data_IF_156767554967
#
_entry.id   IF_156767554967
#
_cell.length_a   1.000
_cell.length_b   1.000
_cell.length_c   1.000
_cell.angle_alpha   90.00
_cell.angle_beta   90.00
_cell.angle_gamma   90.00
#
_symmetry.space_group_name_H-M   'P 1'
#
loop_
_entity.id
_entity.type
_entity.pdbx_description
1 polymer ?
#
# COMPACT_ATOMS: atom_id res chain seq x y z
N UNK A 1 16.88 -4.67 22.31
CA UNK A 1 15.99 -3.84 21.89
C UNK A 1 14.50 -4.64 21.71
N UNK A 2 14.06 -4.44 22.96
CA UNK A 2 12.87 -4.75 22.83
C UNK A 2 11.80 -4.33 22.27
N UNK A 3 11.22 -5.15 21.21
CA UNK A 3 10.14 -4.52 20.39
C UNK A 3 8.98 -4.01 20.84
N UNK A 4 8.57 -2.83 20.51
CA UNK A 4 7.48 -2.25 21.49
C UNK A 4 6.48 -3.14 21.60
N UNK A 5 6.31 -3.09 22.40
CA UNK A 5 4.76 -4.74 23.35
C UNK A 5 3.61 -3.68 22.99
N UNK A 6 2.57 -4.16 21.48
CA UNK A 6 2.20 -3.89 20.97
C UNK A 6 0.36 -3.27 21.48
N UNK A 7 0.62 -3.13 22.73
CA UNK A 7 -0.45 -2.61 23.63
C UNK A 7 -0.49 -1.05 23.34
N UNK A 8 -1.45 -0.98 22.57
CA UNK A 8 -1.78 1.10 22.66
C UNK A 8 -2.97 1.28 23.09
N UNK A 9 -2.06 2.40 23.54
CA UNK A 9 -2.97 2.88 25.03
C UNK A 9 -2.60 4.70 24.51
N UNK A 10 -4.63 5.09 24.31
CA UNK A 10 -4.81 6.55 24.51
C UNK A 10 -4.85 7.19 25.86
N UNK A 11 -3.67 8.11 25.50
CA UNK A 11 -3.37 8.47 27.38
C UNK A 11 -4.01 10.50 26.75
N UNK A 12 -4.99 10.71 27.63
CA UNK A 12 -5.63 11.95 27.65
C UNK A 12 -5.71 12.76 29.02
N UNK A 13 -5.90 13.81 28.84
CA UNK A 13 -6.10 14.57 30.20
C UNK A 13 -7.19 15.21 30.37
N UNK A 14 -8.20 14.89 31.58
CA UNK A 14 -9.83 14.89 31.61
C UNK A 14 -9.58 15.67 33.08
N UNK A 15 -10.29 17.18 33.27
CA UNK A 15 -10.62 17.81 34.44
C UNK A 15 -9.08 17.46 35.33
N UNK A 16 -8.16 17.66 34.28
CA UNK A 16 -6.54 17.62 35.51
C UNK A 16 -6.53 16.36 35.55
N UNK A 17 -7.09 15.53 35.77
CA UNK A 17 -6.49 14.22 35.80
C UNK A 17 -5.84 13.03 33.94
N UNK A 18 -4.80 12.32 34.84
CA UNK A 18 -4.53 11.46 33.26
C UNK A 18 -5.71 10.42 33.33
N UNK A 19 -5.73 10.06 32.15
CA UNK A 19 -6.98 8.88 32.05
C UNK A 19 -6.28 7.95 30.67
N UNK A 20 -5.98 6.81 30.49
CA UNK A 20 -5.66 6.00 29.86
C UNK A 20 -6.68 5.07 29.30
N UNK A 21 -7.01 5.44 27.92
CA UNK A 21 -8.15 4.11 27.16
C UNK A 21 -7.28 2.80 26.44
N UNK A 22 -7.72 2.05 26.76
CA UNK A 22 -7.21 0.70 25.89
C UNK A 22 -8.18 0.45 24.96
N UNK A 23 -7.97 0.18 23.58
CA UNK A 23 -8.82 -0.60 22.94
C UNK A 23 -9.08 -2.36 22.88
N UNK A 24 -10.71 -2.43 22.55
CA UNK A 24 -10.74 -4.18 22.45
C UNK A 24 -11.86 -4.51 21.46
N UNK A 25 -11.38 -5.70 20.81
CA UNK A 25 -12.37 -5.77 19.90
C UNK A 25 -13.35 -7.16 20.15
N UNK A 26 -14.56 -6.93 19.93
CA UNK A 26 -15.34 -8.49 20.41
C UNK A 26 -16.12 -8.89 19.00
N UNK A 27 -16.11 -10.43 19.76
CA UNK A 27 -16.44 -11.16 18.29
C UNK A 27 -17.60 -12.11 19.11
N UNK A 28 -18.80 -12.09 18.27
CA UNK A 28 -19.85 -12.83 18.17
C UNK A 28 -19.35 -14.21 18.68
N UNK A 29 -20.24 -14.99 19.40
CA UNK A 29 -20.00 -16.03 19.71
C UNK A 29 -21.17 -17.12 19.65
N UNK A 30 -20.90 -18.67 19.53
CA UNK A 30 -22.58 -19.31 19.21
C UNK A 30 -23.57 -19.09 20.05
N UNK A 31 -23.08 -18.87 21.55
CA UNK A 31 -24.12 -18.61 22.58
C UNK A 31 -24.82 -17.80 22.42
N UNK A 32 -24.58 -16.47 21.40
CA UNK A 32 -25.14 -14.91 21.50
C UNK A 32 -24.84 -14.07 22.05
N UNK A 33 -23.82 -14.78 22.96
CA UNK A 33 -22.47 -13.49 24.19
C UNK A 33 -21.22 -13.23 22.94
N UNK A 34 -20.00 -12.06 23.26
CA UNK A 34 -19.23 -11.66 22.61
C UNK A 34 -18.13 -11.75 23.49
N UNK A 35 -17.13 -12.54 22.64
CA UNK A 35 -15.48 -12.95 22.90
C UNK A 35 -14.69 -11.53 23.15
N UNK A 36 -14.08 -10.85 24.09
CA UNK A 36 -13.14 -10.12 24.21
C UNK A 36 -11.90 -9.73 23.62
N UNK A 37 -10.99 -9.66 22.77
CA UNK A 37 -9.82 -10.00 22.66
C UNK A 37 -8.81 -8.25 22.65
N UNK A 38 -7.84 -8.18 23.02
CA UNK A 38 -7.41 -7.78 23.04
C UNK A 38 -6.51 -7.03 21.11
N UNK A 39 -6.34 -5.58 20.85
CA UNK A 39 -6.02 -5.63 19.53
C UNK A 39 -4.74 -6.47 18.90
N UNK A 40 -3.78 -6.66 19.79
CA UNK A 40 -3.02 -7.69 19.39
C UNK A 40 -3.11 -9.19 19.49
N UNK A 41 -4.53 -9.43 19.93
CA UNK A 41 -4.68 -10.82 19.26
C UNK A 41 -5.07 -11.08 17.92
N UNK A 42 -5.71 -9.65 17.76
CA UNK A 42 -6.23 -9.86 16.04
C UNK A 42 -5.22 -10.57 15.37
N UNK A 43 -5.77 -10.82 13.68
CA UNK A 43 -4.64 -11.09 12.82
C UNK A 43 -4.27 -9.05 12.13
N UNK A 44 -2.43 -10.09 11.13
CA UNK A 44 -2.32 -8.64 11.05
C UNK A 44 -3.06 -7.95 10.43
N UNK A 45 -3.58 -8.26 9.37
CA UNK A 45 -4.62 -7.71 8.26
C UNK A 45 -5.59 -6.98 9.03
N UNK A 46 -6.09 -7.33 10.55
CA UNK A 46 -7.16 -6.79 11.48
C UNK A 46 -6.37 -5.53 12.16
N UNK A 47 -5.51 -5.52 12.54
CA UNK A 47 -4.48 -4.70 13.33
C UNK A 47 -4.14 -3.90 12.21
N UNK A 48 -3.17 -3.95 10.92
CA UNK A 48 -2.89 -2.99 9.78
C UNK A 48 -4.37 -2.10 9.39
N UNK A 49 -6.03 -2.94 9.49
CA UNK A 49 -6.99 -1.88 8.87
C UNK A 49 -7.09 -0.99 10.16
N UNK A 50 -7.09 -1.39 11.30
CA UNK A 50 -7.28 -0.92 12.33
C UNK A 50 -6.12 0.96 12.24
N UNK A 51 -4.99 0.72 12.03
CA UNK A 51 -4.09 1.53 11.85
C UNK A 51 -4.40 2.34 10.83
N UNK A 52 -4.89 2.17 9.67
CA UNK A 52 -4.98 2.81 8.22
C UNK A 52 -6.68 3.84 8.15
N UNK A 53 -7.40 3.08 9.17
CA UNK A 53 -8.80 3.87 9.27
C UNK A 53 -8.86 5.19 9.95
N UNK A 54 -8.30 5.62 10.62
CA UNK A 54 -8.42 7.25 11.35
C UNK A 54 -7.75 8.04 9.97
N UNK A 55 -6.85 7.38 9.16
CA UNK A 55 -6.46 8.39 7.96
C UNK A 55 -7.44 8.38 6.82
N UNK A 56 -8.30 7.23 6.23
CA UNK A 56 -9.22 7.26 5.52
C UNK A 56 -10.38 7.77 6.33
N UNK A 57 -10.91 8.01 7.17
CA UNK A 57 -12.17 8.43 7.76
C UNK A 57 -11.40 10.20 7.54
N UNK A 58 -10.58 10.11 8.14
CA UNK A 58 -10.20 12.05 7.48
C UNK A 58 -9.91 12.22 6.24
N UNK A 59 -9.34 11.67 5.13
CA UNK A 59 -9.44 11.61 3.78
C UNK A 59 -11.04 11.44 3.04
N UNK A 60 -11.55 11.10 4.10
CA UNK A 60 -13.30 10.84 3.02
C UNK A 60 -14.13 11.55 3.59
N UNK A 61 -13.55 12.76 4.98
CA UNK A 61 -14.13 14.04 5.78
C UNK A 61 -14.04 15.10 4.68
N UNK A 62 -15.48 15.50 3.70
CA UNK A 62 -15.86 16.18 3.22
C UNK A 62 -15.86 17.72 3.52
N UNK A 63 -16.59 18.06 4.63
CA UNK A 63 -16.90 18.89 5.22
C UNK A 63 -15.53 19.85 6.03
N UNK A 64 -14.45 19.00 6.02
CA UNK A 64 -13.59 20.18 7.07
C UNK A 64 -13.08 20.28 4.66
N UNK A 65 -12.63 21.85 4.80
CA UNK A 65 -11.82 21.90 3.59
C UNK A 65 -10.18 21.53 4.17
N UNK A 66 -10.12 20.14 4.08
CA UNK A 66 -8.86 19.37 5.01
C UNK A 66 -7.89 19.84 3.57
N UNK A 67 -6.52 19.96 3.94
CA UNK A 67 -5.37 20.24 3.07
C UNK A 67 -4.73 19.44 3.35
N UNK A 68 -5.06 18.66 4.09
CA UNK A 68 -4.34 16.88 4.65
C UNK A 68 -3.22 16.44 3.44
N UNK A 69 -2.05 16.36 4.15
CA UNK A 69 -1.10 14.95 2.91
C UNK A 69 -1.20 13.91 3.34
N UNK A 70 -1.79 12.68 3.50
CA UNK A 70 -1.27 11.77 3.76
C UNK A 70 -0.13 10.57 3.38
N UNK A 71 1.08 10.37 4.38
CA UNK A 71 1.95 9.79 3.48
C UNK A 71 1.91 8.01 3.91
N UNK A 72 1.41 7.04 3.39
CA UNK A 72 1.63 5.81 4.04
C UNK A 72 2.81 4.70 3.39
N UNK A 73 3.54 4.53 3.83
CA UNK A 73 4.56 3.13 3.65
C UNK A 73 4.07 1.66 3.85
N UNK A 74 4.26 0.89 2.43
CA UNK A 74 3.46 -0.22 2.23
C UNK A 74 1.78 -0.48 2.40
N UNK A 75 0.91 0.64 1.78
CA UNK A 75 -0.17 0.28 2.13
C UNK A 75 -1.09 -1.36 2.10
N UNK A 76 -0.50 -2.05 1.55
CA UNK A 76 -0.87 -3.22 1.33
C UNK A 76 -0.19 -3.96 2.27
N UNK A 77 0.54 -4.03 3.17
CA UNK A 77 1.04 -4.55 4.08
C UNK A 77 0.33 -5.78 4.91
N UNK A 78 0.28 -6.92 5.06
CA UNK A 78 -0.85 -7.70 5.49
C UNK A 78 -2.12 -7.66 5.03
N UNK A 79 -2.77 -6.86 3.84
CA UNK A 79 -3.85 -6.78 3.33
C UNK A 79 -4.19 -7.21 2.10
N UNK A 80 -5.57 -7.93 2.03
CA UNK A 80 -5.52 -8.58 0.46
C UNK A 80 -5.65 -7.59 -0.42
N UNK A 81 -4.66 -7.49 -1.56
CA UNK A 81 -5.17 -6.82 -2.77
C UNK A 81 -6.42 -5.98 -2.78
N UNK A 82 -7.91 -6.80 -2.91
CA UNK A 82 -8.60 -6.68 -3.08
C UNK A 82 -9.34 -5.13 -2.27
N UNK A 83 -8.93 -5.39 -0.68
CA UNK A 83 -9.52 -4.42 0.17
C UNK A 83 -8.35 -2.91 -0.07
N UNK A 84 -7.22 -3.12 -0.37
CA UNK A 84 -6.28 -2.18 -0.34
C UNK A 84 -6.94 -1.29 -1.57
N UNK A 85 -7.23 -1.71 -2.87
CA UNK A 85 -8.03 -1.16 -4.00
C UNK A 85 -9.21 -0.67 -3.61
N UNK A 86 -10.07 -1.30 -2.41
CA UNK A 86 -11.34 -0.38 -2.09
C UNK A 86 -10.77 0.67 -1.54
N UNK A 87 -9.92 0.62 -0.57
CA UNK A 87 -9.61 1.52 -0.13
C UNK A 87 -9.07 2.89 -0.58
N UNK A 88 -8.75 2.91 -2.00
CA UNK A 88 -7.81 3.61 -2.25
C UNK A 88 -9.07 4.27 -3.63
N UNK A 89 -9.78 3.12 -4.00
CA UNK A 89 -11.19 3.67 -4.75
C UNK A 89 -12.10 4.74 -3.69
N UNK A 90 -12.11 4.04 -2.60
CA UNK A 90 -13.30 5.19 -1.27
C UNK A 90 -12.52 6.54 -1.49
N UNK A 91 -10.92 6.33 -1.59
CA UNK A 91 -10.27 7.84 -1.50
C UNK A 91 -10.57 8.51 -2.79
N UNK A 92 -10.65 8.30 -3.98
CA UNK A 92 -11.21 8.55 -4.84
C UNK A 92 -12.31 9.01 -4.95
N UNK A 93 -13.01 8.25 -4.58
CA UNK A 93 -14.89 8.43 -4.82
C UNK A 93 -14.94 10.12 -4.21
N UNK A 94 -13.92 10.43 -3.23
CA UNK A 94 -14.08 11.40 -2.67
C UNK A 94 -13.41 12.57 -2.90
N UNK A 95 -12.48 12.48 -3.90
CA UNK A 95 -11.88 13.67 -4.81
C UNK A 95 -13.13 14.34 -5.45
N UNK A 96 -12.92 15.55 -4.92
CA UNK A 96 -13.57 16.42 -6.11
C UNK A 96 -12.97 17.87 -6.31
N UNK A 97 -13.30 18.64 -7.08
CA UNK A 97 -12.26 19.80 -7.66
C UNK A 97 -12.45 20.91 -6.57
N UNK A 98 -12.67 20.93 -5.15
CA UNK A 98 -12.29 21.87 -4.10
C UNK A 98 -11.69 20.84 -3.09
N UNK A 99 -11.87 19.87 -3.12
CA UNK A 99 -10.61 19.01 -2.48
C UNK A 99 -9.61 19.05 -2.35
N UNK A 100 -8.84 19.48 -1.54
CA UNK A 100 -7.68 19.28 -1.37
C UNK A 100 -6.65 18.34 -0.56
N UNK A 101 -6.82 17.45 -0.65
CA UNK A 101 -6.61 16.51 0.25
C UNK A 101 -5.35 15.34 -0.81
N UNK A 102 -4.32 14.67 -0.11
CA UNK A 102 -3.07 14.03 -1.08
C UNK A 102 -3.08 12.72 -0.18
N UNK A 103 -2.85 11.66 -0.89
CA UNK A 103 -2.44 10.61 -0.60
C UNK A 103 -1.19 9.71 -1.43
N UNK A 104 -0.40 9.85 -0.68
CA UNK A 104 1.10 9.16 -0.89
C UNK A 104 1.14 8.02 -0.39
N UNK A 105 1.69 7.34 -1.20
CA UNK A 105 1.72 5.42 -0.95
C UNK A 105 2.68 4.56 -2.19
N UNK A 106 2.92 3.95 -0.89
CA UNK A 106 3.87 3.00 -1.43
C UNK A 106 3.60 1.39 -1.75
N UNK A 107 3.64 0.90 -2.37
CA UNK A 107 3.29 -0.90 -2.23
C UNK A 107 4.21 -1.50 -3.61
N UNK A 108 4.49 -2.88 -2.98
CA UNK A 108 5.01 -4.20 -3.74
C UNK A 108 2.90 -5.10 -4.71
N UNK A 109 2.49 -4.47 -4.24
CA UNK A 109 1.29 -4.98 -4.85
C UNK A 109 0.68 -4.43 -6.65
N UNK A 110 1.59 -4.84 -7.42
CA UNK A 110 1.91 -4.87 -9.06
C UNK A 110 0.18 -5.11 -9.46
N UNK A 111 -1.05 -5.50 -8.68
CA UNK A 111 -2.30 -5.62 -9.08
C UNK A 111 -3.07 -3.90 -8.99
N UNK A 112 -2.53 -3.24 -7.79
CA UNK A 112 -2.57 -1.79 -8.18
C UNK A 112 -2.27 -1.36 -9.21
N UNK A 113 -1.19 -2.02 -10.18
CA UNK A 113 -0.70 -0.90 -11.59
C UNK A 113 -2.30 -1.35 -12.54
N UNK A 114 -2.94 -0.42 -12.12
CA UNK A 114 -4.19 -0.63 -13.42
C UNK A 114 -4.47 0.75 -13.52
N UNK A 115 -4.67 1.61 -14.65
CA UNK A 115 -4.87 2.47 -15.37
C UNK A 115 -6.61 2.53 -15.01
N UNK A 116 -7.15 2.00 -14.77
CA UNK A 116 -8.73 2.51 -14.61
C UNK A 116 -8.95 3.12 -13.18
N UNK A 117 -7.58 2.17 -12.01
CA UNK A 117 -7.68 3.05 -11.11
C UNK A 117 -7.02 4.39 -10.66
N UNK A 118 -5.52 4.22 -11.64
CA UNK A 118 -4.80 5.52 -11.28
C UNK A 118 -4.26 5.84 -12.30
N UNK A 119 -3.59 7.31 -12.51
CA UNK A 119 -3.30 7.86 -13.75
C UNK A 119 -2.06 7.42 -14.01
N UNK A 120 -0.94 7.68 -15.46
CA UNK A 120 0.26 7.36 -15.58
C UNK A 120 0.86 8.10 -15.22
N UNK A 121 0.53 9.67 -14.85
CA UNK A 121 1.43 10.56 -13.96
C UNK A 121 1.13 10.78 -12.23
N UNK A 122 0.32 9.44 -11.99
CA UNK A 122 -0.09 9.28 -10.50
C UNK A 122 0.69 8.32 -9.98
N UNK A 123 1.53 7.08 -10.84
CA UNK A 123 2.08 5.99 -10.76
C UNK A 123 3.67 6.02 -10.97
N UNK A 124 4.40 5.62 -9.91
CA UNK A 124 5.89 5.89 -10.14
C UNK A 124 6.82 4.46 -9.76
N UNK A 125 7.95 4.31 -10.52
CA UNK A 125 8.56 2.85 -9.91
C UNK A 125 10.16 3.78 -9.13
N UNK A 126 10.39 2.86 -8.64
CA UNK A 126 11.24 3.26 -7.94
C UNK A 126 12.51 2.03 -8.65
N UNK A 127 13.67 2.49 -9.61
CA UNK A 127 14.90 1.69 -10.05
C UNK A 127 16.09 2.19 -9.20
N UNK A 128 16.67 0.89 -9.00
CA UNK A 128 18.46 0.94 -8.31
C UNK A 128 19.13 1.20 -9.23
N UNK A 129 20.38 1.52 -10.01
CA UNK A 129 21.07 1.25 -11.08
C UNK A 129 22.63 0.15 -10.25
N UNK A 130 23.23 0.16 -11.12
CA UNK A 130 24.38 -0.54 -11.09
C UNK A 130 25.21 -0.19 -9.93
N UNK A 131 25.51 1.24 -10.03
CA UNK A 131 25.84 1.76 -8.66
C UNK A 131 25.41 1.89 -7.19
N UNK A 132 24.05 1.68 -7.38
CA UNK A 132 23.33 1.75 -6.03
C UNK A 132 22.33 2.69 -5.84
N UNK A 133 22.30 3.54 -6.87
CA UNK A 133 21.62 4.64 -7.01
C UNK A 133 20.21 4.62 -7.59
N UNK A 134 19.27 5.05 -6.58
CA UNK A 134 17.98 5.35 -6.29
C UNK A 134 17.18 6.25 -7.27
N UNK A 135 16.70 5.87 -8.40
CA UNK A 135 15.76 6.82 -8.76
C UNK A 135 14.22 6.67 -9.36
N UNK A 136 13.28 7.58 -8.98
CA UNK A 136 12.18 7.86 -9.01
C UNK A 136 11.59 8.41 -10.56
N UNK A 137 11.29 7.37 -11.52
CA UNK A 137 10.74 7.44 -12.25
C UNK A 137 9.12 7.59 -12.76
N UNK A 138 8.52 8.46 -13.32
CA UNK A 138 6.95 8.40 -13.10
C UNK A 138 6.24 7.42 -14.57
N UNK A 139 5.36 7.14 -14.50
CA UNK A 139 4.55 6.06 -15.70
C UNK A 139 4.49 6.83 -16.89
N UNK A 140 4.08 8.12 -16.80
CA UNK A 140 4.09 9.40 -17.99
C UNK A 140 5.63 9.65 -18.78
N UNK A 141 6.12 9.07 -18.51
CA UNK A 141 7.40 9.14 -19.27
C UNK A 141 8.32 8.16 -20.05
N UNK A 142 7.66 7.03 -19.64
CA UNK A 142 7.52 6.14 -20.69
C UNK A 142 6.75 5.92 -22.11
N UNK A 143 7.10 6.89 -23.18
CA UNK A 143 6.48 7.58 -24.59
C UNK A 143 6.10 6.51 -25.06
N UNK A 144 6.72 4.63 -25.26
CA UNK A 144 6.23 3.82 -26.43
C UNK A 144 5.45 2.85 -25.71
N UNK A 145 4.26 3.23 -24.17
CA UNK A 145 3.47 3.18 -23.82
C UNK A 145 2.34 3.52 -24.52
N UNK A 146 1.56 3.01 -25.71
CA UNK A 146 0.27 3.46 -25.93
C UNK A 146 -0.34 3.01 -24.86
N UNK A 147 -1.81 3.97 -24.98
CA UNK A 147 -3.02 4.03 -23.60
C UNK A 147 -3.67 2.60 -23.57
N UNK A 148 -3.37 1.87 -24.71
CA UNK A 148 -4.29 0.54 -24.97
C UNK A 148 -3.44 -0.75 -24.38
N UNK A 149 -2.66 -0.60 -23.66
CA UNK A 149 -0.75 -1.74 -23.27
C UNK A 149 -1.03 -1.99 -22.45
N UNK A 150 -1.37 -2.74 -21.77
CA UNK A 150 -1.25 -3.31 -19.67
C UNK A 150 0.16 -2.70 -19.86
N UNK A 151 -0.07 -1.60 -18.77
CA UNK A 151 1.08 -1.38 -18.20
C UNK A 151 2.14 -1.90 -17.01
N UNK A 152 0.77 -2.97 -16.34
CA UNK A 152 1.84 -3.73 -15.40
C UNK A 152 2.53 -5.26 -16.34
N UNK A 153 2.02 -5.19 -17.58
CA UNK A 153 2.26 -6.30 -18.33
C UNK A 153 3.64 -6.00 -18.90
N UNK A 154 3.87 -4.50 -19.00
CA UNK A 154 4.75 -3.94 -19.58
C UNK A 154 6.39 -3.94 -18.50
N UNK A 155 5.40 -3.68 -17.27
CA UNK A 155 6.42 -3.27 -16.17
C UNK A 155 6.81 -4.69 -15.73
N UNK A 156 6.27 -5.57 -15.41
CA UNK A 156 6.34 -7.28 -15.27
C UNK A 156 7.70 -8.01 -16.24
N UNK A 157 7.44 -7.37 -17.70
CA UNK A 157 8.72 -7.21 -18.64
C UNK A 157 9.66 -7.61 -18.65
N UNK A 158 9.95 -6.02 -17.50
CA UNK A 158 11.25 -5.65 -17.49
C UNK A 158 11.40 -4.22 -18.31
N UNK A 159 10.34 -3.85 -18.65
CA UNK A 159 10.52 -2.59 -19.60
C UNK A 159 10.57 -0.81 -18.81
N UNK A 160 10.34 -1.42 -17.91
CA UNK A 160 10.25 -0.14 -16.98
C UNK A 160 11.27 -0.06 -15.48
N UNK A 161 11.99 -0.65 -15.47
CA UNK A 161 13.23 -0.81 -14.45
C UNK A 161 12.02 -1.42 -13.35
N UNK A 162 12.75 -0.83 -12.03
CA UNK A 162 12.13 -1.34 -11.11
C UNK A 162 11.97 -3.41 -10.49
N UNK A 163 11.79 -3.72 -11.22
CA UNK A 163 12.43 -5.31 -10.92
C UNK A 163 13.38 -5.91 -10.65
N UNK A 164 13.46 -6.89 -9.47
CA UNK A 164 14.80 -7.67 -9.16
C UNK A 164 15.21 -8.03 -9.66
N UNK A 165 16.53 -7.73 -9.95
CA UNK A 165 17.74 -8.58 -10.94
C UNK A 165 18.09 -9.42 -9.94
N UNK A 166 17.55 -10.71 -10.13
CA UNK A 166 18.09 -12.06 -9.70
C UNK A 166 19.52 -12.43 -10.68
N UNK A 167 20.64 -12.08 -9.76
CA UNK A 167 21.98 -12.64 -10.64
C UNK A 167 22.00 -13.67 -10.06
N UNK A 168 21.99 -14.40 -10.86
CA UNK A 168 22.16 -15.79 -11.11
C UNK A 168 23.06 -16.03 -11.28
N UNK A 169 24.20 -16.36 -10.44
CA UNK A 169 26.22 -17.18 -10.30
C UNK A 169 25.85 -17.95 -12.00
N UNK A 170 26.24 -17.58 -12.80
CA UNK A 170 26.72 -18.75 -14.19
C UNK A 170 26.95 -20.28 -13.55
N UNK A 171 25.89 -20.82 -13.62
CA UNK A 171 26.85 -21.82 -12.87
C UNK A 171 25.81 -22.80 -11.39
N UNK A 172 24.75 -22.53 -11.38
CA UNK A 172 24.20 -23.11 -10.36
C UNK A 172 22.73 -23.76 -10.65
N UNK A 173 21.81 -23.42 -12.18
CA UNK A 173 20.40 -24.33 -12.53
C UNK A 173 20.85 -24.83 -14.00
N UNK A 174 21.54 -25.88 -14.23
CA UNK A 174 21.40 -26.62 -15.95
C UNK A 174 19.86 -26.74 -16.39
N UNK A 175 19.51 -25.56 -17.38
CA UNK A 175 18.59 -26.19 -18.34
C UNK A 175 17.41 -24.85 -18.84
N UNK A 176 18.17 -23.43 -18.19
CA UNK A 176 16.84 -22.34 -18.32
C UNK A 176 17.77 -21.24 -19.55
N UNK A 177 18.98 -21.94 -20.76
CA UNK A 177 19.47 -21.26 -21.65
C UNK A 177 18.65 -21.15 -22.82
N UNK A 178 18.09 -22.46 -23.36
CA UNK A 178 17.73 -22.83 -24.40
C UNK A 178 16.57 -22.03 -25.20
N UNK A 179 16.01 -20.73 -24.54
CA UNK A 179 14.70 -20.06 -25.33
C UNK A 179 15.21 -18.79 -25.58
N UNK A 180 16.57 -18.48 -25.87
CA UNK A 180 16.61 -17.12 -26.19
C UNK A 180 17.42 -16.71 -27.35
N UNK A 181 17.57 -17.86 -28.23
CA UNK A 181 18.14 -17.62 -29.71
C UNK A 181 17.39 -17.86 -30.63
N UNK A 182 15.89 -17.91 -30.66
CA UNK A 182 15.09 -18.64 -31.52
C UNK A 182 14.35 -17.30 -32.37
N UNK A 183 14.32 -16.13 -32.14
CA UNK A 183 13.97 -15.42 -32.58
C UNK A 183 14.58 -13.94 -33.06
N UNK A 184 15.78 -14.66 -34.01
CA UNK A 184 16.77 -13.54 -34.89
C UNK A 184 16.03 -13.84 -36.20
#
# INVERSE_FOLDING_TARGET
>A
MSEPIGERFMVTRKDGDLVAEKMFTYHPKADGTEARFEVRQESDGSQRLIELLPAFLKLSDSSSGSNNVYIIDEIDRSLHTLLTRKLIEAYLANCFKKSRSQLLLTTHDVLLMDQELLRRDEMWVTERNTLGISSLIPFSDYKDIRYDKDIRKSYLQGRMGGIPRFLFAEGSIPGLVREAEKAG
#
